data_IF_488857600671
#
_entry.id   IF_488857600671
#
_cell.length_a   1.000
_cell.length_b   1.000
_cell.length_c   1.000
_cell.angle_alpha   90.00
_cell.angle_beta   90.00
_cell.angle_gamma   90.00
#
_symmetry.space_group_name_H-M   'P 1'
#
loop_
_entity.id
_entity.type
_entity.pdbx_description
1 polymer ?
#
# COMPACT_ATOMS: atom_id res chain seq x y z
N UNK A 1 18.13 12.77 5.56
CA UNK A 1 17.94 12.87 4.13
C UNK A 1 16.44 13.74 4.04
N UNK A 2 15.32 13.72 4.43
CA UNK A 2 13.85 14.75 4.23
C UNK A 2 14.50 15.90 4.67
N UNK A 3 15.02 16.08 5.97
CA UNK A 3 15.40 16.92 6.39
C UNK A 3 16.62 17.78 5.48
N UNK A 4 17.41 17.62 5.14
CA UNK A 4 18.39 17.81 4.33
C UNK A 4 17.91 18.83 2.91
N UNK A 5 17.08 17.95 2.49
CA UNK A 5 16.05 18.63 1.12
C UNK A 5 15.05 19.47 1.65
N UNK A 6 13.84 19.27 3.14
CA UNK A 6 13.67 20.56 3.01
C UNK A 6 14.32 21.70 3.49
N UNK A 7 15.57 21.34 4.17
CA UNK A 7 17.02 22.59 3.94
C UNK A 7 17.28 22.99 3.01
N UNK A 8 17.49 22.75 2.21
CA UNK A 8 17.76 23.23 0.73
C UNK A 8 16.28 23.76 0.53
N UNK A 9 15.33 23.44 -0.01
CA UNK A 9 14.25 24.10 -0.65
C UNK A 9 14.20 25.55 0.14
N UNK A 10 14.44 25.32 1.61
CA UNK A 10 13.95 26.89 2.16
C UNK A 10 15.19 27.80 2.69
N UNK A 11 16.26 27.25 2.02
CA UNK A 11 17.06 28.22 2.44
C UNK A 11 18.12 28.76 1.03
N UNK A 12 17.56 27.99 0.29
CA UNK A 12 18.43 28.64 -1.40
C UNK A 12 17.09 29.41 -2.22
N UNK A 13 17.72 30.61 -2.98
CA UNK A 13 16.60 31.38 -3.59
C UNK A 13 15.64 30.71 -4.77
N UNK A 14 14.44 30.88 -4.44
CA UNK A 14 13.28 30.46 -5.10
C UNK A 14 13.29 30.50 -6.71
N UNK A 15 13.77 31.15 -7.26
CA UNK A 15 14.11 31.42 -8.60
C UNK A 15 15.03 30.94 -9.05
N UNK A 16 15.48 30.32 -8.47
CA UNK A 16 17.33 29.37 -9.03
C UNK A 16 16.67 27.95 -9.04
N UNK A 17 15.91 27.81 -7.51
CA UNK A 17 15.46 26.51 -7.57
C UNK A 17 14.14 25.84 -8.46
N UNK A 18 13.35 27.20 -8.48
CA UNK A 18 12.28 26.55 -9.95
C UNK A 18 13.13 26.20 -11.00
N UNK A 19 13.68 27.20 -11.48
CA UNK A 19 14.91 26.96 -13.09
C UNK A 19 15.41 25.50 -12.61
N UNK A 20 16.19 25.34 -11.91
CA UNK A 20 16.82 23.91 -11.70
C UNK A 20 16.01 22.90 -11.21
N UNK A 21 14.51 23.14 -11.09
CA UNK A 21 13.91 21.88 -10.83
C UNK A 21 13.09 22.09 -12.44
N UNK A 22 13.57 22.52 -13.35
CA UNK A 22 12.59 22.57 -14.74
C UNK A 22 11.22 23.43 -14.45
N UNK A 23 10.87 24.19 -13.75
CA UNK A 23 9.85 25.08 -13.76
C UNK A 23 10.08 26.48 -14.69
N UNK A 24 9.52 26.65 -15.36
CA UNK A 24 9.58 28.21 -16.25
C UNK A 24 8.67 29.17 -15.05
N UNK A 25 7.61 28.71 -14.30
CA UNK A 25 6.96 29.58 -13.35
C UNK A 25 7.00 28.80 -11.88
N UNK A 26 7.18 30.06 -10.84
CA UNK A 26 7.98 30.29 -9.92
C UNK A 26 6.62 29.98 -8.93
N UNK A 27 5.40 30.21 -8.98
CA UNK A 27 4.14 29.92 -8.32
C UNK A 27 3.90 28.64 -8.54
N UNK A 28 4.17 27.68 -9.19
CA UNK A 28 3.35 26.18 -9.72
C UNK A 28 4.68 25.84 -9.04
N UNK A 29 6.00 26.02 -8.93
CA UNK A 29 7.14 25.26 -7.83
C UNK A 29 6.70 25.51 -6.53
N UNK A 30 6.85 26.77 -5.96
CA UNK A 30 6.56 26.80 -4.84
C UNK A 30 5.13 25.86 -4.58
N UNK A 31 4.00 25.92 -4.98
CA UNK A 31 2.95 25.02 -4.80
C UNK A 31 3.38 23.43 -4.66
N UNK A 32 4.39 23.17 -6.21
CA UNK A 32 4.79 21.38 -5.70
C UNK A 32 5.77 21.62 -4.25
N UNK A 33 6.47 22.59 -4.05
CA UNK A 33 8.08 22.77 -3.04
C UNK A 33 6.32 22.29 -1.58
N UNK A 34 5.41 23.18 -1.31
CA UNK A 34 4.99 23.35 -0.08
C UNK A 34 3.95 21.51 -0.22
N UNK A 35 3.95 21.13 -1.02
CA UNK A 35 3.14 19.89 -1.20
C UNK A 35 3.91 18.92 -0.41
N UNK A 36 5.57 18.73 -0.72
CA UNK A 36 6.77 18.38 -0.16
C UNK A 36 7.34 18.52 1.20
N UNK A 37 7.07 19.59 1.34
CA UNK A 37 7.59 20.26 2.54
C UNK A 37 6.46 19.82 3.91
N UNK A 38 5.27 19.57 3.50
CA UNK A 38 4.03 18.89 4.49
C UNK A 38 4.17 17.44 4.39
N UNK A 39 5.42 16.58 3.72
CA UNK A 39 4.95 15.32 3.78
C UNK A 39 6.14 15.09 5.36
N UNK A 40 6.07 13.98 5.94
CA UNK A 40 6.51 13.46 7.21
C UNK A 40 8.20 12.68 6.30
N UNK A 41 7.67 11.67 5.28
CA UNK A 41 8.73 10.95 4.59
C UNK A 41 9.13 11.45 2.74
N UNK A 42 9.80 10.77 2.38
CA UNK A 42 10.40 10.66 1.21
C UNK A 42 9.52 9.62 0.50
N UNK A 43 9.08 8.82 1.28
CA UNK A 43 8.74 7.34 0.83
C UNK A 43 6.97 8.12 0.79
N UNK A 44 6.52 8.87 1.46
CA UNK A 44 4.82 9.17 1.86
C UNK A 44 4.73 10.23 0.10
N UNK A 45 5.41 11.02 -0.18
CA UNK A 45 5.53 12.00 -1.04
C UNK A 45 5.85 11.35 -2.55
N UNK A 46 6.74 10.02 -2.92
CA UNK A 46 6.92 9.49 -3.82
C UNK A 46 5.28 8.51 -3.67
N UNK A 47 4.61 8.14 -3.23
CA UNK A 47 2.95 7.46 -2.78
C UNK A 47 1.98 7.98 -3.23
N UNK A 48 2.34 9.35 -2.70
CA UNK A 48 1.05 10.35 -3.16
C UNK A 48 1.18 10.52 -5.07
N UNK A 49 2.38 10.21 -5.45
CA UNK A 49 2.32 10.06 -6.79
C UNK A 49 1.92 11.56 -7.73
N UNK A 50 2.58 12.44 -6.88
CA UNK A 50 2.29 14.07 -7.43
C UNK A 50 2.33 13.96 -8.94
N UNK A 51 2.06 14.72 -9.58
CA UNK A 51 2.06 15.20 -11.09
C UNK A 51 1.61 16.09 -11.14
N UNK A 52 2.66 17.59 -11.88
CA UNK A 52 1.94 18.80 -12.08
C UNK A 52 1.98 19.18 -13.25
N UNK A 53 2.11 18.36 -14.12
CA UNK A 53 2.78 18.61 -15.65
C UNK A 53 4.33 19.15 -15.84
N UNK A 54 4.85 19.44 -14.75
CA UNK A 54 6.39 19.71 -14.92
C UNK A 54 7.45 18.57 -14.20
N UNK A 55 6.65 18.06 -13.67
CA UNK A 55 7.31 16.76 -12.72
C UNK A 55 6.51 15.69 -11.78
N UNK A 56 7.16 14.44 -11.92
CA UNK A 56 6.04 13.60 -10.86
C UNK A 56 6.79 13.43 -9.86
N UNK A 57 6.21 13.41 -8.88
CA UNK A 57 6.63 12.93 -7.46
C UNK A 57 8.26 11.96 -7.45
N UNK A 58 9.18 11.55 -8.42
CA UNK A 58 9.99 10.92 -8.53
C UNK A 58 10.69 11.72 -9.52
N UNK A 59 10.60 12.38 -10.37
CA UNK A 59 11.43 13.30 -11.31
C UNK A 59 11.92 14.52 -10.17
N UNK A 60 11.09 15.05 -9.26
CA UNK A 60 11.21 15.69 -8.36
C UNK A 60 12.28 15.86 -7.08
N UNK A 61 12.07 14.55 -6.67
CA UNK A 61 13.84 14.31 -6.07
C UNK A 61 14.82 13.77 -6.69
N UNK A 62 14.34 13.59 -7.95
CA UNK A 62 16.05 13.49 -9.04
C UNK A 62 16.78 14.49 -9.35
N UNK A 63 15.90 15.75 -9.21
CA UNK A 63 15.73 17.28 -9.35
C UNK A 63 16.98 17.91 -8.53
N UNK A 64 16.74 17.28 -7.22
CA UNK A 64 18.32 17.83 -6.21
C UNK A 64 19.77 16.85 -6.50
N UNK A 65 19.73 16.43 -7.73
CA UNK A 65 21.78 15.96 -8.09
C UNK A 65 22.01 17.26 -8.71
N UNK A 66 21.89 18.42 -8.22
CA UNK A 66 22.46 19.56 -8.50
C UNK A 66 23.30 20.14 -7.05
N UNK A 67 22.32 19.39 -6.14
CA UNK A 67 23.29 19.47 -4.82
C UNK A 67 23.66 18.06 -4.22
N UNK A 68 22.75 17.24 -4.44
CA UNK A 68 22.74 15.77 -3.54
C UNK A 68 23.63 14.84 -4.55
N UNK A 69 24.72 14.26 -3.72
CA UNK A 69 25.66 12.98 -4.27
C UNK A 69 24.83 12.19 -5.21
N UNK A 70 24.99 11.87 -6.30
CA UNK A 70 24.43 10.21 -7.02
C UNK A 70 24.08 9.23 -6.65
N UNK A 71 25.28 8.67 -5.61
CA UNK A 71 24.51 7.42 -4.93
C UNK A 71 23.84 7.83 -3.97
N UNK A 72 23.64 8.84 -2.87
CA UNK A 72 22.38 9.23 -1.92
C UNK A 72 21.12 9.21 -2.77
N UNK A 73 20.96 9.82 -4.08
CA UNK A 73 19.86 9.81 -4.81
C UNK A 73 19.59 8.62 -5.52
N UNK A 74 20.67 7.68 -5.93
CA UNK A 74 20.62 6.70 -6.56
C UNK A 74 19.82 5.65 -5.34
N UNK A 75 20.13 5.41 -3.76
CA UNK A 75 18.92 4.58 -2.96
C UNK A 75 18.15 5.20 -2.35
N UNK A 76 17.63 6.53 -2.58
CA UNK A 76 16.75 7.04 -2.34
C UNK A 76 15.74 6.14 -3.60
N UNK A 77 16.19 6.03 -4.39
CA UNK A 77 15.05 5.40 -5.91
C UNK A 77 15.31 4.00 -5.49
N UNK A 78 16.22 3.61 -4.92
CA UNK A 78 16.53 1.43 -4.56
C UNK A 78 15.38 1.47 -3.80
N UNK A 79 14.99 2.18 -2.84
CA UNK A 79 14.05 2.53 -1.36
C UNK A 79 12.90 2.80 -2.29
N UNK A 80 12.89 3.59 -3.23
CA UNK A 80 11.32 3.79 -3.60
C UNK A 80 10.96 2.42 -4.33
N UNK A 81 11.70 1.86 -5.38
CA UNK A 81 11.45 0.34 -5.92
C UNK A 81 10.78 -0.30 -5.02
N UNK A 82 11.86 -0.83 -3.77
CA UNK A 82 11.00 -1.80 -3.02
C UNK A 82 10.15 -1.25 -2.07
N UNK A 83 9.79 0.09 -2.12
CA UNK A 83 8.46 0.49 -1.50
C UNK A 83 7.26 0.34 -2.36
N UNK A 84 7.63 0.34 -3.35
CA UNK A 84 6.06 0.07 -4.79
C UNK A 84 6.26 -1.19 -4.82
N UNK A 85 7.16 -2.13 -4.81
CA UNK A 85 6.88 -3.84 -4.85
C UNK A 85 6.16 -3.77 -3.62
N UNK A 86 6.31 -3.54 -2.51
CA UNK A 86 5.90 -4.25 -1.23
C UNK A 86 4.06 -3.44 -0.85
N UNK A 87 4.17 -2.19 -1.93
CA UNK A 87 2.80 -1.66 -1.78
C UNK A 87 2.06 -2.65 -3.03
N UNK A 88 2.39 -2.74 -4.05
CA UNK A 88 1.83 -3.98 -5.02
C UNK A 88 1.57 -5.09 -4.04
N UNK A 89 2.36 -5.84 -3.89
CA UNK A 89 2.49 -6.85 -2.79
C UNK A 89 1.46 -6.74 -1.63
N UNK A 90 1.00 -5.60 -1.02
CA UNK A 90 0.20 -5.55 0.23
C UNK A 90 -1.38 -5.51 -0.41
N UNK A 91 -1.50 -4.77 -1.65
CA UNK A 91 -2.79 -4.45 -2.44
C UNK A 91 -3.40 -5.88 -3.07
N UNK A 92 -2.01 -6.98 -3.26
CA UNK A 92 -2.77 -8.02 -3.82
C UNK A 92 -2.81 -9.52 -2.46
N UNK A 93 -2.35 -9.10 -1.03
CA UNK A 93 -2.94 -9.39 0.40
C UNK A 93 -4.74 -9.71 0.14
N UNK A 94 -4.49 -11.36 0.26
CA UNK A 94 -6.31 -11.78 0.59
C UNK A 94 -6.08 -12.89 1.42
N UNK A 95 -7.52 -13.08 1.50
CA UNK A 95 -7.07 -14.56 1.98
C UNK A 95 -8.40 -15.52 1.42
N UNK A 96 -8.61 -16.40 1.08
CA UNK A 96 -9.55 -17.30 0.43
C UNK A 96 -10.37 -17.93 1.36
N UNK A 97 -11.67 -17.78 1.31
CA UNK A 97 -12.50 -18.58 2.54
C UNK A 97 -12.66 -19.70 2.09
N UNK A 98 -12.34 -21.23 2.64
CA UNK A 98 -12.89 -22.13 2.83
C UNK A 98 -13.85 -22.73 3.98
N UNK A 99 -14.99 -22.68 3.16
CA UNK A 99 -16.53 -22.96 3.70
C UNK A 99 -16.73 -24.89 3.93
N UNK A 100 -17.91 -25.01 4.70
CA UNK A 100 -18.69 -26.31 4.51
C UNK A 100 -19.71 -26.58 3.55
N UNK A 101 -19.46 -25.31 2.56
CA UNK A 101 -20.35 -25.22 1.27
C UNK A 101 -21.05 -26.60 0.52
N UNK A 102 -22.17 -26.98 0.56
CA UNK A 102 -22.74 -28.15 -0.28
C UNK A 102 -23.25 -27.94 -1.36
N UNK A 103 -23.09 -28.00 -2.47
CA UNK A 103 -24.08 -28.09 -3.61
C UNK A 103 -25.41 -28.89 -3.74
N UNK A 104 -26.77 -28.13 -3.25
CA UNK A 104 -27.99 -28.81 -3.23
C UNK A 104 -28.76 -28.51 -4.47
N UNK A 105 -29.18 -27.37 -4.81
CA UNK A 105 -30.05 -27.04 -5.36
C UNK A 105 -29.76 -25.24 -6.15
N UNK A 106 -28.48 -24.65 -6.36
CA UNK A 106 -28.14 -23.54 -6.03
C UNK A 106 -28.16 -23.59 -7.68
N UNK A 107 -28.66 -22.96 -8.80
CA UNK A 107 -28.14 -22.70 -10.33
C UNK A 107 -26.54 -22.56 -10.27
N UNK A 108 -25.65 -22.91 -10.75
CA UNK A 108 -24.10 -22.95 -11.29
C UNK A 108 -23.89 -21.62 -11.99
N UNK A 109 -24.83 -20.70 -12.94
CA UNK A 109 -24.34 -19.23 -13.14
C UNK A 109 -24.11 -18.32 -11.60
N UNK A 110 -25.20 -18.86 -10.88
CA UNK A 110 -25.28 -17.71 -9.81
C UNK A 110 -24.47 -18.35 -8.67
N UNK A 111 -23.91 -19.66 -8.55
CA UNK A 111 -22.29 -19.67 -7.17
C UNK A 111 -21.46 -19.14 -8.48
N UNK A 112 -21.37 -19.22 -9.69
CA UNK A 112 -19.95 -18.50 -10.50
C UNK A 112 -20.27 -17.18 -10.17
N UNK A 113 -21.37 -16.63 -10.37
CA UNK A 113 -21.32 -15.14 -9.66
C UNK A 113 -20.87 -14.74 -8.65
N UNK A 114 -21.23 -15.44 -7.36
CA UNK A 114 -21.31 -15.18 -6.29
C UNK A 114 -19.57 -16.26 -5.62
N UNK A 115 -18.73 -16.73 -6.24
CA UNK A 115 -17.52 -17.07 -5.94
C UNK A 115 -16.48 -16.21 -5.53
N UNK A 116 -16.99 -14.71 -5.80
CA UNK A 116 -15.63 -13.14 -5.63
C UNK A 116 -16.24 -13.73 -3.28
N UNK A 117 -17.42 -13.89 -3.05
CA UNK A 117 -17.52 -13.73 -1.60
C UNK A 117 -16.60 -14.69 -0.88
N UNK A 118 -16.11 -15.59 -1.64
CA UNK A 118 -15.32 -16.53 -0.95
C UNK A 118 -13.39 -16.27 -0.83
N UNK A 119 -13.26 -14.73 -1.13
CA UNK A 119 -12.43 -14.53 -1.16
C UNK A 119 -12.34 -12.79 0.11
N UNK A 120 -11.76 -12.91 0.77
CA UNK A 120 -11.49 -11.63 1.98
C UNK A 120 -10.53 -10.58 1.55
N UNK A 121 -10.71 -9.30 0.91
CA UNK A 121 -9.31 -8.48 0.55
C UNK A 121 -9.46 -7.83 1.91
N UNK A 122 -8.25 -7.21 2.04
CA UNK A 122 -8.04 -6.76 3.17
C UNK A 122 -7.70 -5.21 3.37
N UNK A 123 -8.46 -4.04 3.90
CA UNK A 123 -8.30 -2.88 3.93
C UNK A 123 -6.54 -1.92 4.18
N UNK A 124 -6.07 -2.17 3.25
CA UNK A 124 -4.90 -2.15 3.31
C UNK A 124 -4.55 -0.67 3.70
N UNK A 125 -3.71 -0.24 4.82
CA UNK A 125 -3.17 1.22 4.99
C UNK A 125 -2.30 1.56 5.11
N UNK A 126 -1.30 3.15 4.94
CA UNK A 126 -0.37 3.17 4.39
C UNK A 126 0.80 2.94 5.31
N UNK A 127 0.10 2.55 6.71
CA UNK A 127 1.34 2.48 8.19
C UNK A 127 1.70 0.98 7.76
N UNK A 128 0.88 -0.14 7.26
CA UNK A 128 1.53 -1.09 7.12
C UNK A 128 2.82 -0.77 6.04
N UNK A 129 2.80 -0.71 5.41
CA UNK A 129 4.32 -0.19 4.71
C UNK A 129 5.29 -0.26 5.11
N UNK A 130 5.69 0.02 6.46
CA UNK A 130 6.69 0.22 7.76
C UNK A 130 6.44 -0.44 8.32
N UNK A 131 5.44 -1.78 8.34
CA UNK A 131 5.97 -3.22 9.15
C UNK A 131 6.28 -4.02 8.70
N UNK A 132 7.30 -4.75 9.16
CA UNK A 132 8.20 -6.09 8.69
C UNK A 132 7.04 -7.18 8.44
N UNK A 133 7.33 -8.31 7.35
CA UNK A 133 6.88 -9.13 6.85
C UNK A 133 5.81 -9.74 7.85
N UNK A 134 6.66 -9.97 9.42
CA UNK A 134 6.02 -10.92 10.12
C UNK A 134 4.83 -10.39 11.13
N UNK A 135 5.05 -8.74 11.38
CA UNK A 135 4.14 -7.92 11.57
C UNK A 135 2.98 -7.76 10.77
N UNK A 136 2.82 -7.63 9.45
CA UNK A 136 1.99 -7.64 8.11
C UNK A 136 1.21 -8.75 8.06
N UNK A 137 1.56 -9.87 8.27
CA UNK A 137 1.11 -11.35 8.36
C UNK A 137 0.22 -11.60 9.59
N UNK A 138 0.40 -11.05 10.71
CA UNK A 138 -0.01 -10.69 11.90
C UNK A 138 -1.26 -10.06 11.93
N UNK A 139 -1.32 -8.58 11.43
CA UNK A 139 -2.05 -7.81 11.27
C UNK A 139 -3.36 -8.76 10.18
N UNK A 140 -2.49 -9.24 9.39
CA UNK A 140 -4.11 -9.80 8.25
C UNK A 140 -4.49 -10.87 9.20
N UNK A 141 -4.01 -11.66 9.93
CA UNK A 141 -4.88 -12.95 10.65
C UNK A 141 -5.90 -11.93 11.44
N UNK A 142 -5.46 -11.26 12.23
CA UNK A 142 -6.65 -10.12 13.21
C UNK A 142 -7.84 -9.27 12.24
N UNK A 143 -7.29 -9.12 11.05
CA UNK A 143 -8.58 -9.16 10.49
C UNK A 143 -9.36 -9.79 9.66
N UNK A 144 -8.91 -11.40 9.65
CA UNK A 144 -9.89 -12.36 9.17
C UNK A 144 -10.36 -12.52 10.30
N UNK A 145 -9.87 -13.00 11.64
CA UNK A 145 -10.80 -12.99 12.69
C UNK A 145 -11.87 -11.79 13.12
N UNK A 146 -11.03 -10.65 12.90
CA UNK A 146 -12.64 -9.73 13.12
C UNK A 146 -13.31 -10.01 11.74
N UNK A 147 -13.11 -10.38 10.68
CA UNK A 147 -14.17 -11.07 9.36
C UNK A 147 -15.08 -12.05 10.05
N UNK A 148 -14.36 -13.09 10.46
CA UNK A 148 -15.02 -14.13 10.93
C UNK A 148 -16.20 -13.67 11.97
N UNK A 149 -15.62 -13.37 13.28
CA UNK A 149 -16.39 -12.46 14.28
C UNK A 149 -17.92 -11.81 13.81
N UNK A 150 -17.65 -10.96 13.21
CA UNK A 150 -18.72 -10.26 12.54
C UNK A 150 -19.48 -10.98 11.47
N UNK A 151 -19.23 -12.26 10.69
CA UNK A 151 -19.84 -12.88 10.05
C UNK A 151 -20.67 -14.04 10.86
N UNK A 152 -20.45 -13.93 12.11
CA UNK A 152 -21.00 -15.26 13.28
C UNK A 152 -20.51 -16.53 12.62
N UNK A 153 -18.94 -16.38 12.21
CA UNK A 153 -18.99 -17.91 11.21
C UNK A 153 -19.55 -17.95 10.42
N UNK A 154 -20.19 -17.23 9.40
CA UNK A 154 -20.78 -17.79 8.28
C UNK A 154 -20.74 -16.85 7.31
N UNK A 155 -20.50 -17.38 6.04
CA UNK A 155 -20.64 -17.41 4.88
C UNK A 155 -21.67 -16.83 3.82
N UNK A 156 -22.85 -16.24 4.30
CA UNK A 156 -24.07 -16.11 3.86
C UNK A 156 -24.27 -17.85 2.86
N UNK A 157 -24.62 -17.66 1.86
CA UNK A 157 -24.86 -18.73 0.59
C UNK A 157 -23.74 -20.06 0.57
N UNK A 158 -22.40 -19.52 1.15
CA UNK A 158 -21.63 -20.65 1.43
C UNK A 158 -21.64 -21.46 2.86
N UNK A 159 -22.26 -20.96 3.37
CA UNK A 159 -22.22 -22.06 4.54
C UNK A 159 -21.73 -21.29 5.84
N UNK A 160 -21.02 -22.54 6.65
CA UNK A 160 -20.20 -22.27 8.16
C UNK A 160 -18.75 -21.87 7.75
N UNK A 161 -18.04 -20.76 7.47
CA UNK A 161 -16.50 -20.86 7.93
C UNK A 161 -15.43 -21.59 8.25
N UNK A 162 -14.65 -22.92 7.81
CA UNK A 162 -14.00 -23.65 8.13
C UNK A 162 -12.25 -22.86 8.58
N UNK A 163 -12.35 -22.23 7.55
CA UNK A 163 -10.83 -21.97 7.55
C UNK A 163 -10.61 -20.34 6.84
N UNK A 164 -9.29 -19.97 6.69
CA UNK A 164 -9.15 -18.56 6.05
C UNK A 164 -7.58 -19.02 5.48
N UNK A 165 -6.60 -18.81 4.26
CA UNK A 165 -6.22 -19.49 3.54
C UNK A 165 -5.31 -17.92 3.21
N UNK A 166 -4.28 -17.11 4.11
CA UNK A 166 -4.11 -15.53 4.03
C UNK A 166 -3.05 -15.45 3.11
N UNK A 167 -2.75 -15.27 1.89
CA UNK A 167 -1.96 -15.15 1.03
C UNK A 167 -0.92 -13.76 1.33
N UNK A 168 0.47 -13.26 1.20
CA UNK A 168 0.81 -12.11 1.05
C UNK A 168 2.44 -12.68 0.87
N UNK A 169 2.43 -12.00 -0.05
CA UNK A 169 4.29 -11.96 -0.60
C UNK A 169 4.97 -13.55 -0.80
N UNK A 170 4.32 -14.21 -1.27
CA UNK A 170 4.35 -15.43 -1.61
C UNK A 170 3.97 -16.68 -0.29
N UNK A 171 3.73 -16.37 0.58
CA UNK A 171 3.18 -16.84 1.93
C UNK A 171 1.81 -17.53 2.34
N UNK A 172 1.65 -18.79 2.77
CA UNK A 172 0.38 -19.02 2.98
C UNK A 172 0.48 -19.06 4.41
N UNK A 173 -0.37 -18.37 5.18
CA UNK A 173 -0.72 -18.95 6.67
C UNK A 173 -2.07 -19.59 6.92
N UNK A 174 -1.92 -20.83 7.06
CA UNK A 174 -3.55 -21.64 7.49
C UNK A 174 -4.14 -21.12 8.58
N UNK A 175 -5.37 -20.46 8.43
CA UNK A 175 -6.25 -19.99 10.04
C UNK A 175 -7.09 -21.12 10.18
N UNK A 176 -7.24 -21.85 10.73
CA UNK A 176 -8.21 -22.99 10.93
C UNK A 176 -9.44 -22.44 12.10
N UNK A 177 -10.68 -22.37 11.39
CA UNK A 177 -11.84 -21.98 12.62
C UNK A 177 -12.28 -23.66 13.16
N UNK A 178 -12.18 -23.12 14.46
CA UNK A 178 -12.72 -24.68 15.37
C UNK A 178 -14.44 -24.01 15.66
N UNK A 179 -15.43 -24.38 15.20
CA UNK A 179 -16.60 -24.49 16.12
C UNK A 179 -15.62 -25.70 17.91
N UNK A 180 -16.12 -24.36 18.56
CA UNK A 180 -16.04 -25.25 20.19
C UNK A 180 -16.83 -26.30 19.94
N UNK A 181 -17.40 -27.21 19.77
CA UNK A 181 -18.47 -28.20 19.96
C UNK A 181 -18.98 -28.11 21.79
N UNK A 182 -20.02 -27.11 22.38
CA UNK A 182 -20.68 -26.79 23.45
C UNK A 182 -22.14 -27.63 22.85
#
# INVERSE_FOLDING_TARGET
>A
MLQTMKHILTHTDETLLAKKFGYNNVEKFTKTKTLFLECESIQEWLLKGHYDMVNSSLEFIQKFDFILDKEILNSILEQNVLLKDKYTKLQEAKAIIKTNFKHKSEPLHTLMFLSHLRVLKFPISNDMLYLDKTQIMQKLKELAIKHYENSQGKLKLWGDILQYDIIYDDELLVLSMQKSDE
#
